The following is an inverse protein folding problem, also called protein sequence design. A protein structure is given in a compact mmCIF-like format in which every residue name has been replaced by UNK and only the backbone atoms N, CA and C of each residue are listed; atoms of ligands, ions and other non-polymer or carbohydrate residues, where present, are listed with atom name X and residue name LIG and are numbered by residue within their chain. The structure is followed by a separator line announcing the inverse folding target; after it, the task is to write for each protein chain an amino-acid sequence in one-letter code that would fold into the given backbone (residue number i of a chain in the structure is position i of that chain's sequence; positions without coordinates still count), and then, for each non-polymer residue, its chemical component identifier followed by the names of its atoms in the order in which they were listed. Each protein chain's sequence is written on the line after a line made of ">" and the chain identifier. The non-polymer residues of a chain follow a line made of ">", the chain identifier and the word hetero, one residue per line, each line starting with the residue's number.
data_IF_064719858407
#
_entry.id   IF_064719858407
#
_cell.length_a   1.000
_cell.length_b   1.000
_cell.length_c   1.000
_cell.angle_alpha   90.00
_cell.angle_beta   90.00
_cell.angle_gamma   90.00
#
_symmetry.space_group_name_H-M   'P 1'
#
loop_
_entity.id
_entity.type
_entity.pdbx_description
1 polymer ?
#
# COMPACT_ATOMS: atom_id res chain seq x y z
N UNK A 1 -18.54 -9.85 12.49
CA UNK A 1 -17.59 -8.92 11.91
C UNK A 1 -18.31 -7.24 11.71
N UNK A 2 -17.14 -6.59 12.73
CA UNK A 2 -17.48 -5.37 13.41
C UNK A 2 -17.46 -4.51 11.89
N UNK A 3 -18.23 -3.75 11.61
CA UNK A 3 -18.23 -2.81 9.97
C UNK A 3 -18.19 -2.02 10.83
N UNK A 4 -17.46 -1.17 11.91
CA UNK A 4 -17.40 0.19 12.50
C UNK A 4 -16.87 1.23 12.12
N UNK A 5 -15.21 0.64 10.77
CA UNK A 5 -14.55 1.34 10.45
C UNK A 5 -15.08 2.54 9.32
N UNK A 6 -15.89 1.72 8.49
CA UNK A 6 -16.89 2.77 7.62
C UNK A 6 -18.51 3.37 8.17
N UNK A 7 -19.16 3.34 8.96
CA UNK A 7 -20.42 3.32 10.01
C UNK A 7 -19.75 5.05 10.41
N UNK A 8 -19.52 6.34 9.91
CA UNK A 8 -19.96 7.67 10.60
C UNK A 8 -21.15 8.74 10.42
N UNK A 9 -21.34 9.04 11.53
CA UNK A 9 -22.72 10.01 11.30
C UNK A 9 -21.95 11.24 10.57
N UNK A 10 -22.58 11.94 9.74
CA UNK A 10 -22.46 12.51 9.02
C UNK A 10 -22.47 14.30 9.60
N UNK A 11 -21.53 14.63 9.70
CA UNK A 11 -20.85 16.03 10.52
C UNK A 11 -19.99 15.45 11.57
N UNK A 12 -19.67 13.98 11.71
CA UNK A 12 -18.56 13.98 12.99
C UNK A 12 -17.02 13.80 12.24
N UNK A 13 -16.41 14.06 12.68
CA UNK A 13 -15.22 13.54 12.03
C UNK A 13 -14.90 12.14 11.83
N UNK A 14 -14.57 11.90 10.42
CA UNK A 14 -14.17 10.36 10.27
C UNK A 14 -13.10 10.25 10.90
N UNK A 15 -12.63 9.24 12.03
CA UNK A 15 -11.86 9.08 12.02
C UNK A 15 -11.11 7.62 11.47
N UNK A 16 -10.41 7.98 10.43
CA UNK A 16 -9.78 7.45 9.57
C UNK A 16 -8.18 7.05 10.09
N UNK A 17 -7.65 6.08 10.70
CA UNK A 17 -6.70 5.77 10.88
C UNK A 17 -5.51 5.56 9.70
N UNK A 18 -5.44 6.96 9.20
CA UNK A 18 -4.56 6.64 8.18
C UNK A 18 -3.01 7.06 8.22
N UNK A 19 -1.98 6.36 7.89
CA UNK A 19 -0.62 6.43 8.17
C UNK A 19 0.62 6.56 7.13
N UNK A 20 0.65 8.76 7.50
CA UNK A 20 1.36 8.96 6.40
C UNK A 20 2.81 8.19 6.48
N UNK A 21 3.60 7.93 5.21
CA UNK A 21 4.67 7.64 5.34
C UNK A 21 6.08 7.74 3.96
N UNK A 22 7.23 8.29 3.89
CA UNK A 22 7.83 8.42 3.31
C UNK A 22 9.00 7.34 3.05
N UNK A 23 8.66 6.83 1.52
CA UNK A 23 9.67 6.06 1.37
C UNK A 23 10.80 6.32 0.22
N UNK A 24 11.69 6.42 0.79
CA UNK A 24 13.29 6.39 -0.28
C UNK A 24 14.00 5.37 -0.88
N UNK A 25 13.97 4.97 -2.44
CA UNK A 25 13.84 4.01 -2.76
C UNK A 25 15.83 4.05 -2.99
N UNK A 26 16.39 2.80 -2.60
CA UNK A 26 17.61 2.50 -2.97
C UNK A 26 17.87 2.60 -4.26
N UNK A 27 18.91 3.00 -4.52
CA UNK A 27 19.47 3.17 -6.18
C UNK A 27 20.66 1.52 -6.34
N UNK A 28 20.06 0.55 -7.23
CA UNK A 28 20.60 -0.93 -7.96
C UNK A 28 21.88 -0.49 -8.35
N UNK A 29 21.57 0.59 -9.45
CA UNK A 29 22.90 -0.02 -10.36
C UNK A 29 22.55 1.85 -11.41
N UNK A 30 24.18 2.23 -11.86
CA UNK A 30 23.98 3.61 -12.76
C UNK A 30 25.07 2.81 -13.95
N UNK A 31 24.12 2.13 -14.76
CA UNK A 31 25.30 1.21 -16.02
C UNK A 31 24.10 2.77 -17.24
N UNK A 32 24.86 3.60 -17.77
CA UNK A 32 25.33 3.94 -19.00
C UNK A 32 23.87 5.63 -19.33
N UNK A 33 23.80 5.78 -18.13
CA UNK A 33 22.78 7.11 -18.08
C UNK A 33 21.44 6.96 -17.12
N UNK A 34 20.82 5.35 -17.58
CA UNK A 34 19.78 5.28 -16.40
C UNK A 34 20.27 4.26 -15.10
N UNK A 35 19.49 5.31 -14.26
CA UNK A 35 18.94 4.70 -12.87
C UNK A 35 18.12 3.78 -12.49
N UNK A 36 18.56 2.70 -11.95
CA UNK A 36 17.65 1.35 -11.42
C UNK A 36 17.18 2.25 -9.91
N UNK A 37 16.34 1.50 -9.43
CA UNK A 37 15.70 1.82 -8.05
C UNK A 37 15.20 0.66 -7.48
N UNK A 38 15.32 0.50 -6.23
CA UNK A 38 14.47 -0.82 -5.64
C UNK A 38 13.47 -0.13 -4.82
N UNK A 39 12.45 -0.46 -5.19
CA UNK A 39 11.10 0.00 -4.18
C UNK A 39 10.77 -0.64 -3.03
N UNK A 40 10.95 -2.06 -3.36
CA UNK A 40 10.94 -2.87 -1.59
C UNK A 40 9.96 -3.31 -1.43
N UNK A 41 8.53 -2.96 -2.64
CA UNK A 41 7.40 -3.35 -2.24
C UNK A 41 6.81 -4.33 -3.35
N UNK A 42 6.04 -5.17 -3.19
CA UNK A 42 5.11 -5.19 -4.21
C UNK A 42 3.68 -5.18 -3.88
N UNK A 43 3.27 -4.74 -4.78
CA UNK A 43 1.30 -4.15 -4.86
C UNK A 43 0.38 -5.28 -5.49
N UNK A 44 -1.20 -5.48 -5.29
CA UNK A 44 -1.90 -6.49 -5.59
C UNK A 44 -3.26 -5.69 -5.74
N UNK A 45 -4.42 -5.69 -6.78
CA UNK A 45 -5.50 -5.21 -6.75
C UNK A 45 -5.39 -4.34 -7.57
N UNK A 46 -6.37 -2.89 -7.65
CA UNK A 46 -6.72 -2.28 -8.44
C UNK A 46 -8.19 -2.47 -9.14
N UNK A 47 -8.24 -1.16 -9.57
CA UNK A 47 -10.42 -1.38 -10.35
C UNK A 47 -10.55 -2.57 -11.21
N UNK A 48 -9.38 -2.78 -12.37
CA UNK A 48 -9.17 -3.65 -13.06
C UNK A 48 -8.93 -5.16 -12.81
N UNK A 49 -8.99 -5.49 -11.94
CA UNK A 49 -8.32 -6.61 -10.82
C UNK A 49 -9.83 -7.39 -10.29
N UNK A 50 -10.00 -8.49 -10.26
CA UNK A 50 -10.90 -9.65 -9.60
C UNK A 50 -10.35 -9.30 -8.07
N UNK A 51 -10.39 -9.32 -6.89
CA UNK A 51 -9.82 -9.26 -5.45
C UNK A 51 -10.35 -10.44 -5.09
N UNK A 52 -11.06 -11.52 -5.45
CA UNK A 52 -11.34 -13.26 -5.40
C UNK A 52 -10.33 -14.10 -6.00
N UNK A 53 -9.49 -13.33 -6.71
CA UNK A 53 -8.47 -14.39 -7.39
C UNK A 53 -7.44 -13.76 -6.94
N UNK A 54 -6.79 -13.07 -5.42
CA UNK A 54 -5.71 -12.94 -4.64
C UNK A 54 -6.24 -13.58 -3.71
N UNK A 55 -4.06 -14.62 -3.28
CA UNK A 55 -4.67 -15.32 -3.06
C UNK A 55 -5.11 -14.92 -0.93
N UNK A 56 -4.95 -13.49 -0.82
CA UNK A 56 -5.22 -12.79 0.39
C UNK A 56 -6.41 -12.20 0.45
N UNK A 57 -7.29 -12.44 -0.43
CA UNK A 57 -8.65 -12.31 -0.25
C UNK A 57 -9.07 -10.75 0.13
N UNK A 58 -8.16 -9.58 -0.61
CA UNK A 58 -8.65 -8.26 -0.21
C UNK A 58 -10.24 -8.10 -0.19
N UNK A 59 -11.19 -6.97 0.62
CA UNK A 59 -12.33 -6.61 0.63
C UNK A 59 -12.59 -6.14 -0.12
N UNK A 60 -11.74 -5.63 -1.33
CA UNK A 60 -12.18 -4.47 -1.83
C UNK A 60 -10.69 -4.52 -3.46
N UNK A 61 -11.38 -3.25 -4.72
CA UNK A 61 -10.53 -3.58 -5.63
C UNK A 61 -9.63 -2.80 -5.13
N UNK A 62 -9.40 -1.83 -4.12
CA UNK A 62 -7.99 -1.03 -3.72
C UNK A 62 -6.94 -1.66 -4.01
N UNK A 63 -5.59 -0.85 -4.13
CA UNK A 63 -4.39 -0.75 -4.34
C UNK A 63 -4.11 -1.50 -2.69
N UNK A 64 -3.47 -2.91 -2.84
CA UNK A 64 -3.06 -3.36 -1.31
C UNK A 64 -1.23 -3.88 -1.37
N UNK A 65 -0.18 -3.53 -0.32
CA UNK A 65 0.67 -4.45 -0.39
C UNK A 65 0.58 -6.01 -0.56
N UNK A 66 1.49 -6.20 -0.90
CA UNK A 66 1.12 -7.74 -1.10
C UNK A 66 2.46 -8.17 -0.55
N UNK A 67 3.74 -7.69 -0.36
CA UNK A 67 4.82 -8.16 0.01
C UNK A 67 5.53 -7.30 0.57
N UNK A 68 6.60 -7.41 1.27
CA UNK A 68 7.35 -6.05 1.31
C UNK A 68 9.11 -6.66 1.87
N UNK A 69 9.77 -5.73 1.66
CA UNK A 69 11.14 -6.01 1.83
C UNK A 69 11.55 -5.38 3.06
N UNK A 70 13.01 -6.17 3.68
CA UNK A 70 13.18 -5.47 5.00
C UNK A 70 13.61 -4.10 4.99
N UNK A 71 14.18 -3.73 4.06
CA UNK A 71 15.61 -2.57 3.70
C UNK A 71 15.27 -1.80 3.04
N UNK A 72 13.87 -1.14 2.68
CA UNK A 72 13.32 0.02 2.30
C UNK A 72 12.22 0.00 2.34
N UNK A 73 11.17 -0.70 2.52
CA UNK A 73 9.82 -0.52 2.56
C UNK A 73 9.57 -0.49 3.94
N UNK A 74 10.05 -1.45 4.61
CA UNK A 74 9.86 -2.13 6.04
C UNK A 74 10.18 -1.06 7.18
N UNK A 75 11.16 -0.56 6.96
CA UNK A 75 12.20 0.49 7.63
C UNK A 75 11.53 2.35 7.48
N UNK A 76 10.68 2.28 6.30
CA UNK A 76 9.71 3.50 6.27
C UNK A 76 8.40 3.20 7.09
N UNK A 77 8.10 1.97 7.55
CA UNK A 77 7.25 2.08 8.05
C UNK A 77 6.14 1.39 7.83
N UNK A 78 6.21 1.21 6.52
CA UNK A 78 5.13 0.57 5.15
C UNK A 78 5.04 -1.28 5.78
N UNK A 79 3.76 -1.51 5.83
CA UNK A 79 3.72 -3.02 6.32
C UNK A 79 3.18 -3.75 5.20
N UNK A 80 3.21 -5.38 5.25
CA UNK A 80 2.59 -6.48 4.61
C UNK A 80 0.99 -5.72 4.30
N UNK A 81 -0.21 -6.23 3.78
CA UNK A 81 -1.23 -5.61 3.43
C UNK A 81 -2.18 -4.45 3.81
N UNK A 82 -1.21 -3.22 4.19
CA UNK A 82 -1.27 -1.87 3.97
C UNK A 82 -2.29 -1.74 2.92
N UNK A 83 -3.20 -0.56 2.97
CA UNK A 83 -4.55 -0.28 1.49
C UNK A 83 -3.83 0.88 1.20
N UNK A 84 -2.82 1.42 0.22
CA UNK A 84 -2.51 2.21 -0.10
C UNK A 84 -3.91 2.98 -0.83
N UNK A 85 -3.98 4.61 -0.08
CA UNK A 85 -4.71 5.26 -0.64
C UNK A 85 -4.05 6.79 -1.48
N UNK A 86 -2.98 7.05 -0.83
CA UNK A 86 -2.65 8.30 -2.28
C UNK A 86 -1.36 7.69 -2.19
N UNK A 87 -0.17 8.03 -3.10
CA UNK A 87 0.90 8.35 -3.09
C UNK A 87 1.46 9.57 -4.06
N UNK A 88 2.13 10.80 -3.50
CA UNK A 88 2.75 11.94 -3.62
C UNK A 88 1.95 12.43 -3.88
N UNK A 89 0.29 12.87 -3.25
CA UNK A 89 -0.65 13.29 -3.66
C UNK A 89 -1.89 12.93 -4.95
N UNK A 90 -1.39 11.81 -5.40
CA UNK A 90 -2.28 11.32 -6.34
C UNK A 90 -3.19 10.22 -5.62
N UNK A 91 -4.27 10.14 -5.75
CA UNK A 91 -5.30 9.35 -5.64
C UNK A 91 -5.02 7.88 -5.48
N UNK A 92 -5.08 7.06 -4.98
CA UNK A 92 -4.86 5.61 -5.67
C UNK A 92 -5.95 4.98 -5.21
N UNK A 93 -7.01 4.96 -4.66
CA UNK A 93 -8.41 4.29 -4.46
C UNK A 93 -9.19 4.03 -5.28
N UNK A 94 -8.97 4.78 -6.65
CA UNK A 94 -9.73 4.35 -8.00
C UNK A 94 -8.85 4.16 -8.89
N UNK A 95 -7.51 3.89 -8.95
CA UNK A 95 -6.88 3.64 -10.24
C UNK A 95 -6.29 2.23 -10.32
N UNK A 96 -6.30 1.89 -12.29
CA UNK A 96 -5.54 0.65 -12.31
C UNK A 96 -4.48 0.05 -11.46
N UNK A 97 -4.28 -1.52 -11.63
CA UNK A 97 -2.97 -1.69 -11.23
C UNK A 97 -1.69 -1.38 -11.71
N UNK A 98 -2.00 -1.72 -13.27
CA UNK A 98 -1.34 -0.70 -14.06
C UNK A 98 -0.20 0.19 -14.36
N UNK A 99 -1.42 1.18 -13.88
CA UNK A 99 -1.15 2.94 -13.73
C UNK A 99 -0.56 2.66 -12.03
N UNK A 100 -0.85 2.21 -11.16
CA UNK A 100 -0.45 2.38 -10.04
C UNK A 100 1.27 1.75 -9.99
N UNK A 101 1.43 0.74 -10.38
CA UNK A 101 3.16 -0.17 -10.92
C UNK A 101 3.62 1.24 -11.18
N UNK A 102 2.79 1.85 -12.54
CA UNK A 102 4.07 2.73 -13.71
C UNK A 102 4.45 4.08 -12.35
N UNK A 103 3.14 4.19 -11.72
CA UNK A 103 3.24 5.69 -11.21
C UNK A 103 4.37 5.65 -10.17
N UNK A 104 4.16 4.38 -9.21
CA UNK A 104 5.14 4.04 -7.81
C UNK A 104 6.53 3.48 -8.79
N UNK A 105 6.90 3.09 -9.82
CA UNK A 105 8.08 3.30 -10.35
C UNK A 105 8.95 4.44 -10.50
N UNK A 106 8.01 5.21 -11.34
CA UNK A 106 8.37 6.70 -11.87
C UNK A 106 9.28 7.69 -10.92
N UNK A 107 8.70 7.78 -9.41
CA UNK A 107 9.35 8.57 -8.48
C UNK A 107 10.33 8.41 -7.70
N UNK A 108 11.71 9.12 -6.97
CA UNK A 108 12.70 7.97 -6.15
C UNK A 108 12.21 8.47 -4.91
N UNK A 109 11.22 9.16 -4.76
CA UNK A 109 10.90 8.99 -3.07
C UNK A 109 9.45 9.13 -3.28
N UNK A 110 8.53 8.93 -2.21
CA UNK A 110 7.27 8.04 -2.12
C UNK A 110 6.57 8.61 -0.97
N UNK A 111 5.83 10.05 -0.87
CA UNK A 111 4.92 9.71 0.37
C UNK A 111 3.37 9.61 -0.34
N UNK A 112 3.26 8.33 0.60
CA UNK A 112 2.07 7.65 1.03
C UNK A 112 1.38 7.95 1.84
N UNK A 113 0.14 7.65 1.47
CA UNK A 113 -1.06 7.37 2.91
C UNK A 113 -1.48 5.48 2.80
N UNK A 114 -1.05 4.78 3.99
CA UNK A 114 -2.53 3.63 3.91
C UNK A 114 -3.17 3.61 5.23
N UNK A 115 -4.04 2.88 4.79
CA UNK A 115 -5.42 2.27 5.61
C UNK A 115 -4.48 0.90 6.37
N UNK A 116 -4.70 0.69 7.69
CA UNK A 116 -3.47 -0.42 8.05
C UNK A 116 -5.08 -0.76 9.26
N UNK A 117 -5.19 -2.07 8.74
CA UNK A 117 -6.26 -2.75 9.55
C UNK A 117 -5.55 -3.64 10.94
N UNK A 118 -5.95 -2.49 12.28
CA UNK A 118 -5.32 -3.46 13.03
C UNK A 118 -5.11 -4.50 13.47
N UNK A 119 -6.20 -5.44 13.38
CA UNK A 119 -6.84 -6.74 13.52
C UNK A 119 -6.03 -8.02 13.00
N UNK A 120 -5.15 -7.83 11.82
CA UNK A 120 -4.85 -8.94 10.59
C UNK A 120 -2.84 -9.16 11.37
N UNK A 121 -2.25 -8.11 12.18
CA UNK A 121 -1.18 -8.56 13.15
C UNK A 121 -1.29 -9.14 13.87
N UNK A 122 -2.70 -9.28 14.94
CA UNK A 122 -3.61 -10.02 15.90
C UNK A 122 -3.31 -11.86 15.33
N UNK A 123 -3.99 -11.94 14.26
CA UNK A 123 -4.06 -13.44 13.18
C UNK A 123 -2.77 -14.11 13.48
N UNK A 124 -1.75 -13.30 12.80
CA UNK A 124 -0.27 -13.94 12.50
C UNK A 124 0.37 -14.17 13.71
N UNK A 125 -0.18 -13.95 15.20
CA UNK A 125 0.56 -14.12 15.90
C UNK A 125 0.29 -15.39 16.69
N UNK A 126 -0.94 -15.72 16.43
CA UNK A 126 -1.82 -16.65 16.96
C UNK A 126 -1.86 -18.41 16.43
N UNK A 127 -0.82 -18.44 15.26
CA UNK A 127 -0.52 -19.49 14.77
C UNK A 127 0.84 -20.16 15.74
N UNK A 128 0.59 -20.27 17.10
CA UNK A 128 1.60 -20.96 17.83
C UNK A 128 1.35 -22.11 17.83
#
# INVERSE_FOLDING_TARGET
>A
MNVSAFFHTPGQPLECLSIAVELRKEIISTSDNDVSYKVGLKIGGGIDQDPSLSPFKYPDNGIYITSIDANVAQKSGLRQHDKILQVNGHDFTMITHEKAVKYIKKYPVLNILVARNHMKDLESQSKV
#
